data_IF_901659740832
#
_entry.id   IF_901659740832
#
_cell.length_a   1.000
_cell.length_b   1.000
_cell.length_c   1.000
_cell.angle_alpha   90.00
_cell.angle_beta   90.00
_cell.angle_gamma   90.00
#
_symmetry.space_group_name_H-M   'P 1'
#
loop_
_entity.id
_entity.type
_entity.pdbx_description
1 polymer ?
#
# COMPACT_ATOMS: atom_id res chain seq x y z
N UNK A 1 3.05 -7.37 31.52
CA UNK A 1 1.83 -7.90 30.49
C UNK A 1 2.10 -7.89 28.96
N UNK A 2 2.67 -7.11 28.76
CA UNK A 2 3.31 -6.51 27.25
C UNK A 2 4.62 -7.43 27.14
N UNK A 3 5.71 -7.71 27.85
CA UNK A 3 6.27 -8.24 27.78
C UNK A 3 6.69 -9.67 27.35
N UNK A 4 5.04 -10.32 28.52
CA UNK A 4 4.94 -11.52 28.14
C UNK A 4 4.33 -11.71 27.28
N UNK A 5 3.58 -11.12 26.52
CA UNK A 5 3.27 -11.51 25.30
C UNK A 5 3.78 -11.23 24.10
N UNK A 6 4.99 -10.51 23.95
CA UNK A 6 6.40 -10.52 23.11
C UNK A 6 7.42 -11.55 23.20
N UNK A 7 7.03 -12.22 24.36
CA UNK A 7 7.88 -13.53 24.58
C UNK A 7 6.83 -14.41 23.83
N UNK A 8 5.84 -14.73 23.98
CA UNK A 8 4.85 -15.49 23.33
C UNK A 8 4.87 -15.53 21.91
N UNK A 9 4.75 -14.24 21.72
CA UNK A 9 5.16 -14.15 19.68
C UNK A 9 6.60 -14.19 19.40
N UNK A 10 7.58 -14.22 20.22
CA UNK A 10 9.28 -14.68 19.88
C UNK A 10 8.84 -16.29 19.46
N UNK A 11 8.39 -16.78 20.27
CA UNK A 11 8.44 -18.41 20.47
C UNK A 11 7.87 -18.81 18.98
N UNK A 12 6.93 -17.92 18.32
CA UNK A 12 6.03 -18.19 17.35
C UNK A 12 6.51 -17.70 16.01
N UNK A 13 8.00 -17.45 16.26
CA UNK A 13 9.02 -16.20 14.85
C UNK A 13 7.76 -15.57 14.15
N UNK A 14 7.27 -14.23 15.46
CA UNK A 14 6.36 -13.45 14.54
C UNK A 14 7.49 -11.99 14.69
N UNK A 15 7.65 -11.38 13.79
CA UNK A 15 8.09 -10.36 13.55
C UNK A 15 8.28 -8.71 14.17
N UNK A 16 9.16 -8.65 15.01
CA UNK A 16 9.00 -7.10 15.95
C UNK A 16 8.00 -7.40 16.98
N UNK A 17 8.09 -8.59 17.90
CA UNK A 17 7.26 -9.12 18.84
C UNK A 17 6.90 -8.36 20.18
N UNK A 18 7.41 -7.29 20.54
CA UNK A 18 7.39 -5.98 21.37
C UNK A 18 6.39 -5.42 20.44
N UNK A 19 6.60 -4.50 19.66
CA UNK A 19 5.67 -4.09 19.14
C UNK A 19 4.52 -4.49 18.80
N UNK A 20 4.05 -5.59 18.21
CA UNK A 20 2.88 -5.88 18.22
C UNK A 20 2.30 -6.64 19.35
N UNK A 21 3.00 -6.64 20.58
CA UNK A 21 2.31 -6.70 21.73
C UNK A 21 1.90 -5.66 22.75
N UNK A 22 2.46 -4.44 22.83
CA UNK A 22 2.00 -2.98 22.74
C UNK A 22 0.99 -3.06 21.63
N UNK A 23 1.01 -2.79 20.33
CA UNK A 23 -0.31 -2.18 19.74
C UNK A 23 -1.41 -3.20 20.00
N UNK A 24 -1.10 -4.45 20.26
CA UNK A 24 -2.06 -5.15 20.76
C UNK A 24 -2.76 -5.15 22.15
N UNK A 25 -2.09 -4.69 22.76
CA UNK A 25 -2.73 -4.22 24.30
C UNK A 25 -3.19 -2.94 24.04
N UNK A 26 -2.56 -1.96 23.47
CA UNK A 26 -3.24 -0.59 23.50
C UNK A 26 -4.59 -0.72 22.86
N UNK A 27 -4.70 -1.98 21.55
CA UNK A 27 -6.34 -1.89 21.31
C UNK A 27 -7.30 -2.70 21.96
N UNK A 28 -6.32 -3.59 23.14
CA UNK A 28 -7.61 -4.54 24.15
C UNK A 28 -7.79 -3.61 25.35
N UNK A 29 -6.78 -2.19 25.51
CA UNK A 29 -7.32 -1.57 26.71
C UNK A 29 -7.99 0.04 26.40
N UNK A 30 -7.84 0.22 24.92
CA UNK A 30 -8.61 1.21 24.34
C UNK A 30 -7.65 2.57 24.97
N UNK A 31 -6.55 2.44 24.69
CA UNK A 31 -5.67 3.78 25.17
C UNK A 31 -4.25 3.35 24.47
N UNK A 32 -3.55 4.75 24.54
CA UNK A 32 -2.38 4.66 23.63
C UNK A 32 -1.39 4.46 24.48
N UNK A 33 0.45 4.38 24.07
CA UNK A 33 1.18 3.43 24.40
C UNK A 33 1.19 3.97 25.58
N UNK A 34 1.88 5.06 26.59
CA UNK A 34 1.28 5.52 27.41
C UNK A 34 0.79 5.10 28.67
N UNK A 35 -0.67 5.00 28.56
CA UNK A 35 -1.94 4.73 28.95
C UNK A 35 -1.25 3.28 29.50
N UNK A 36 -1.12 2.09 28.60
CA UNK A 36 -0.23 0.82 28.64
C UNK A 36 0.43 0.91 29.62
N UNK A 37 1.67 1.87 29.73
CA UNK A 37 2.71 1.61 30.51
C UNK A 37 1.81 2.54 32.24
N UNK A 38 1.63 3.25 32.00
CA UNK A 38 1.34 4.14 32.73
C UNK A 38 0.29 3.43 33.69
N UNK A 39 -0.36 2.34 33.52
CA UNK A 39 -1.16 1.42 34.27
C UNK A 39 -0.89 0.81 35.50
N UNK A 40 -1.09 0.79 36.56
CA UNK A 40 -0.30 0.00 37.75
C UNK A 40 -1.24 -1.23 37.91
N UNK A 41 -2.79 -1.23 37.50
CA UNK A 41 -3.54 -2.04 37.93
C UNK A 41 -2.90 -3.35 36.77
N UNK A 42 -3.07 -4.54 37.37
CA UNK A 42 -3.44 -6.06 36.87
C UNK A 42 -4.76 -6.15 35.49
N UNK A 43 -4.52 -6.66 34.20
CA UNK A 43 -5.92 -7.15 32.99
C UNK A 43 -6.54 -7.38 34.20
N UNK A 44 -8.16 -6.90 33.99
CA UNK A 44 -9.53 -7.45 33.99
C UNK A 44 -9.05 -9.18 33.36
N UNK A 45 -9.91 -10.13 33.60
CA UNK A 45 -10.06 -11.25 33.30
C UNK A 45 -10.76 -11.23 31.76
N UNK A 46 -11.88 -10.22 31.45
CA UNK A 46 -11.73 -9.80 30.06
C UNK A 46 -10.75 -9.48 29.07
N UNK A 47 -9.86 -8.36 29.70
CA UNK A 47 -8.71 -8.14 29.08
C UNK A 47 -7.65 -8.83 29.26
N UNK A 48 -7.71 -9.73 29.87
CA UNK A 48 -6.99 -11.05 29.45
C UNK A 48 -7.22 -11.41 28.89
N UNK A 49 -8.26 -11.99 28.63
CA UNK A 49 -8.76 -13.29 27.29
C UNK A 49 -8.94 -12.34 25.79
N UNK A 50 -9.28 -11.18 26.33
CA UNK A 50 -9.21 -10.26 24.45
C UNK A 50 -7.56 -10.61 24.27
N UNK A 51 -6.53 -10.20 24.69
CA UNK A 51 -5.38 -10.04 24.81
C UNK A 51 -4.67 -11.46 24.29
N UNK A 52 -5.17 -12.70 24.99
CA UNK A 52 -4.95 -13.67 24.94
C UNK A 52 -5.17 -14.30 23.37
N UNK A 53 -6.36 -14.25 23.13
CA UNK A 53 -7.16 -14.05 22.03
C UNK A 53 -6.12 -13.19 20.73
N UNK A 54 -5.99 -12.11 20.74
CA UNK A 54 -5.21 -11.25 19.78
C UNK A 54 -3.75 -11.56 19.62
N UNK A 55 -2.97 -12.63 20.46
CA UNK A 55 -2.06 -12.49 20.50
C UNK A 55 -1.98 -14.13 19.62
N UNK A 56 -3.16 -14.99 19.83
CA UNK A 56 -3.12 -16.23 19.59
C UNK A 56 -3.17 -16.01 17.71
N UNK A 57 -4.24 -14.94 17.13
CA UNK A 57 -4.73 -14.87 15.50
C UNK A 57 -3.39 -14.10 15.36
N UNK A 58 -2.70 -13.08 16.04
CA UNK A 58 -1.30 -13.16 15.12
C UNK A 58 -0.08 -14.22 15.34
N UNK A 59 -0.05 -15.04 15.77
CA UNK A 59 1.07 -15.94 15.99
C UNK A 59 0.66 -17.20 15.09
N UNK A 60 -0.99 -17.06 14.60
CA UNK A 60 -1.81 -17.87 12.96
C UNK A 60 -1.23 -17.24 11.91
N UNK A 61 -0.42 -15.97 11.90
CA UNK A 61 -0.59 -15.09 10.56
C UNK A 61 -1.35 -14.33 10.05
N UNK A 62 -2.13 -13.93 11.67
CA UNK A 62 -3.12 -12.53 10.96
C UNK A 62 -2.50 -11.37 10.89
N UNK A 63 -2.45 -10.58 9.87
CA UNK A 63 -1.51 -9.32 9.93
C UNK A 63 -1.77 -8.14 10.99
N UNK A 64 -0.69 -7.66 12.32
CA UNK A 64 -1.30 -7.01 12.81
C UNK A 64 -2.08 -6.15 12.55
N UNK A 65 -2.00 -4.95 11.47
CA UNK A 65 -3.06 -4.19 10.98
C UNK A 65 -4.61 -4.35 11.01
N UNK A 66 -4.43 -5.81 10.49
CA UNK A 66 -6.10 -6.69 10.36
C UNK A 66 -6.57 -6.98 11.92
N UNK A 67 -5.77 -6.59 12.66
CA UNK A 67 -5.87 -7.24 14.26
C UNK A 67 -6.51 -5.95 14.49
N UNK A 68 -5.85 -4.29 14.13
CA UNK A 68 -6.24 -3.52 15.18
C UNK A 68 -7.02 -2.90 14.14
N UNK A 69 -7.15 -2.69 12.93
CA UNK A 69 -8.01 -2.15 11.83
C UNK A 69 -7.39 -0.83 11.53
N UNK A 70 -6.17 -0.67 11.47
CA UNK A 70 -5.02 0.53 11.13
C UNK A 70 -3.95 -0.28 10.86
N UNK A 71 -3.55 1.03 9.85
CA UNK A 71 -2.28 1.54 9.10
C UNK A 71 -2.04 2.48 9.07
N UNK A 72 -0.32 3.01 9.42
CA UNK A 72 -0.20 4.29 9.23
C UNK A 72 0.27 4.36 7.55
N UNK A 73 0.37 5.57 7.21
CA UNK A 73 1.61 5.69 5.65
C UNK A 73 1.28 6.79 5.43
N UNK A 74 2.29 7.46 5.62
CA UNK A 74 3.38 8.97 4.99
C UNK A 74 2.42 9.69 6.29
N UNK A 75 2.02 9.56 7.31
CA UNK A 75 1.35 10.47 8.43
C UNK A 75 -0.06 10.39 8.12
N UNK A 76 -0.45 9.38 7.21
CA UNK A 76 -1.98 9.31 7.65
C UNK A 76 -2.51 7.90 8.25
N UNK A 77 -3.62 7.96 8.98
CA UNK A 77 -3.77 6.96 9.47
C UNK A 77 -5.06 6.29 8.72
N UNK A 78 -4.79 4.99 7.73
CA UNK A 78 -5.64 4.59 6.78
C UNK A 78 -6.72 3.30 7.74
N UNK A 79 -7.87 3.09 7.32
CA UNK A 79 -8.66 2.19 8.37
C UNK A 79 -7.65 0.66 6.98
N UNK A 80 -7.93 -0.02 7.57
CA UNK A 80 -7.60 -1.68 6.87
C UNK A 80 -8.41 -2.61 7.01
N UNK A 81 -8.80 -3.68 6.61
CA UNK A 81 -9.49 -5.12 6.67
C UNK A 81 -9.22 -6.06 5.75
N UNK A 82 -9.20 -7.39 6.31
CA UNK A 82 -8.77 -8.41 5.54
C UNK A 82 -9.68 -8.19 4.54
N UNK A 83 -8.88 -8.61 3.10
CA UNK A 83 -9.71 -9.15 2.05
C UNK A 83 -9.16 -7.65 1.05
N UNK A 84 -7.98 -6.80 1.68
CA UNK A 84 -7.76 -5.82 1.11
C UNK A 84 -5.86 -5.32 1.33
N UNK A 85 -4.96 -4.91 0.44
CA UNK A 85 -3.49 -5.46 0.63
C UNK A 85 -3.65 -4.34 2.03
N UNK A 86 -2.68 -4.73 3.14
CA UNK A 86 -2.09 -3.74 3.73
C UNK A 86 -0.71 -2.85 3.00
N UNK A 87 -0.97 -1.26 3.14
CA UNK A 87 0.22 -0.36 2.87
C UNK A 87 1.51 -1.14 3.40
N UNK A 88 2.27 -0.99 2.60
CA UNK A 88 3.76 -1.10 3.37
C UNK A 88 4.91 0.28 2.97
N UNK A 89 5.37 0.02 4.20
CA UNK A 89 6.57 1.43 3.80
C UNK A 89 7.48 1.39 2.96
N UNK A 90 7.68 0.62 2.53
CA UNK A 90 8.69 0.51 1.10
C UNK A 90 7.78 1.41 0.07
N UNK A 91 6.38 1.33 0.26
CA UNK A 91 5.74 2.14 -0.62
C UNK A 91 5.58 3.74 -0.44
N UNK A 92 6.32 3.97 0.31
CA UNK A 92 6.11 5.54 0.75
C UNK A 92 6.77 6.50 -0.15
N UNK A 93 8.19 5.20 -0.70
CA UNK A 93 9.10 5.55 -1.81
C UNK A 93 8.66 6.04 -3.08
N UNK A 94 7.70 4.97 -3.54
CA UNK A 94 6.88 5.47 -4.69
C UNK A 94 6.02 6.86 -5.03
N UNK A 95 5.57 7.10 -3.70
CA UNK A 95 4.73 8.58 -3.37
C UNK A 95 5.71 9.76 -3.43
N UNK A 96 6.97 9.48 -2.86
CA UNK A 96 8.36 10.72 -3.09
C UNK A 96 9.10 10.28 -4.53
N UNK A 97 8.85 9.45 -5.11
CA UNK A 97 8.79 9.68 -6.53
C UNK A 97 8.26 10.29 -7.23
N UNK A 98 6.60 9.64 -6.98
CA UNK A 98 5.50 10.13 -7.47
C UNK A 98 5.32 11.79 -7.22
N UNK A 99 5.56 12.30 -6.15
CA UNK A 99 5.33 13.59 -6.29
C UNK A 99 6.58 14.47 -6.47
N UNK A 100 7.87 14.19 -6.31
CA UNK A 100 8.83 15.17 -7.55
C UNK A 100 8.53 14.70 -8.60
N UNK A 101 7.70 13.92 -9.03
CA UNK A 101 7.47 14.05 -10.91
C UNK A 101 6.61 15.09 -11.23
N UNK A 102 5.82 15.32 -10.14
CA UNK A 102 4.29 16.37 -10.81
C UNK A 102 4.87 17.56 -9.76
N UNK A 103 6.38 17.94 -9.44
CA UNK A 103 6.56 19.29 -8.70
C UNK A 103 6.15 20.41 -8.86
N UNK A 104 6.89 20.48 -11.17
CA UNK A 104 6.43 21.42 -11.82
C UNK A 104 5.55 21.77 -12.37
N UNK A 105 4.46 20.70 -12.45
CA UNK A 105 2.51 20.66 -12.95
C UNK A 105 1.92 21.30 -11.87
N UNK A 106 1.43 22.57 -12.25
CA UNK A 106 -0.02 23.44 -11.62
C UNK A 106 -0.88 22.08 -12.17
N UNK A 107 -1.91 22.03 -10.97
CA UNK A 107 -2.91 21.21 -10.91
C UNK A 107 -2.68 19.55 -11.21
N UNK A 108 -1.79 19.38 -11.21
CA UNK A 108 -1.30 17.75 -11.92
C UNK A 108 -2.60 17.13 -11.98
N UNK A 109 -3.44 16.38 -12.84
CA UNK A 109 -4.05 15.37 -13.22
C UNK A 109 -3.25 13.52 -12.52
N UNK A 110 -3.36 13.21 -11.30
CA UNK A 110 -2.81 11.62 -11.24
C UNK A 110 -3.84 11.03 -10.98
N UNK A 111 -3.48 9.72 -11.30
CA UNK A 111 -4.13 7.86 -11.55
C UNK A 111 -3.20 7.12 -10.80
N UNK A 112 -3.82 6.67 -9.39
CA UNK A 112 -3.39 5.65 -8.61
C UNK A 112 -4.05 4.13 -9.37
N UNK A 113 -3.50 3.06 -9.70
CA UNK A 113 -3.88 2.44 -10.59
C UNK A 113 -3.87 0.66 -9.61
N UNK A 114 -4.68 0.45 -9.20
CA UNK A 114 -4.69 -0.84 -7.78
C UNK A 114 -4.66 -0.01 -6.82
N UNK A 115 -5.54 1.18 -6.07
CA UNK A 115 -5.78 1.71 -4.96
C UNK A 115 -5.34 1.11 -3.52
N UNK A 116 -5.90 0.17 -3.59
CA UNK A 116 -6.01 -0.94 -2.98
C UNK A 116 -6.95 0.00 -1.38
N UNK A 117 -6.28 0.58 -0.60
CA UNK A 117 -6.97 1.28 0.94
C UNK A 117 -7.04 2.54 0.47
N UNK A 118 -6.38 2.74 -0.84
CA UNK A 118 -6.09 4.55 -1.21
C UNK A 118 -5.13 4.99 -0.97
N UNK A 119 -4.04 4.01 -0.06
CA UNK A 119 -2.92 4.75 0.77
C UNK A 119 -1.99 6.04 -0.49
N UNK A 120 -2.06 5.27 -1.75
CA UNK A 120 -0.79 6.39 -2.94
C UNK A 120 -1.72 7.53 -3.03
N UNK A 121 -2.97 7.31 -3.37
CA UNK A 121 -4.01 8.36 -3.78
C UNK A 121 -4.18 9.32 -2.84
N UNK A 122 -4.28 8.90 -1.55
CA UNK A 122 -4.66 9.51 -0.28
C UNK A 122 -3.76 10.16 -0.07
N UNK A 123 -2.13 9.81 -0.09
CA UNK A 123 -0.87 10.52 0.28
C UNK A 123 -0.79 12.06 -0.68
N UNK A 124 -0.89 11.43 -1.77
CA UNK A 124 -0.60 12.42 -3.08
C UNK A 124 -1.69 13.73 -2.92
N UNK A 125 -2.98 13.07 -2.92
CA UNK A 125 -3.79 14.43 -2.54
C UNK A 125 -3.74 15.36 -1.22
N UNK A 126 -3.29 14.61 0.10
CA UNK A 126 -2.70 15.30 0.81
C UNK A 126 -1.53 16.22 0.80
N UNK A 127 -0.58 15.92 0.37
CA UNK A 127 0.38 17.06 -0.37
C UNK A 127 0.91 17.46 -1.19
N UNK A 128 -0.27 17.23 -1.94
CA UNK A 128 -0.50 18.11 -3.11
C UNK A 128 -2.16 18.28 -3.31
N UNK A 129 -2.66 18.83 -2.20
CA UNK A 129 -3.83 19.55 -2.29
C UNK A 129 -4.60 19.93 -3.69
N UNK A 130 -4.03 20.54 -4.77
CA UNK A 130 -4.38 21.28 -5.93
C UNK A 130 -4.38 19.80 -7.14
N UNK A 131 -3.79 19.17 -7.24
CA UNK A 131 -4.02 17.91 -7.60
C UNK A 131 -5.55 17.38 -7.54
N UNK A 132 -6.07 16.72 -9.30
CA UNK A 132 -7.04 15.83 -9.36
C UNK A 132 -6.71 14.56 -9.15
N UNK A 133 -6.97 13.67 -8.09
CA UNK A 133 -6.75 12.64 -8.06
C UNK A 133 -7.88 11.61 -8.26
N UNK A 134 -7.57 10.90 -9.30
CA UNK A 134 -7.98 9.55 -9.61
C UNK A 134 -7.58 8.10 -9.18
N UNK A 135 -8.43 7.28 -8.65
CA UNK A 135 -8.20 6.34 -8.10
C UNK A 135 -8.67 5.19 -8.89
N UNK A 136 -8.23 3.75 -9.23
CA UNK A 136 -9.03 2.61 -9.97
C UNK A 136 -8.49 1.35 -8.63
N UNK A 137 -9.30 0.36 -9.03
CA UNK A 137 -9.50 -1.13 -8.27
C UNK A 137 -10.03 -2.05 -8.67
N UNK A 138 -9.92 -3.20 -9.53
CA UNK A 138 -10.48 -4.12 -10.07
C UNK A 138 -11.73 -4.66 -8.68
N UNK A 139 -11.11 -4.99 -7.76
CA UNK A 139 -11.94 -5.41 -6.44
C UNK A 139 -13.10 -4.03 -5.72
N UNK A 140 -13.84 -4.60 -5.43
CA UNK A 140 -15.30 -3.94 -4.93
C UNK A 140 -14.71 -3.87 -3.65
N UNK A 141 -14.33 -4.53 -2.88
CA UNK A 141 -13.48 -4.31 -1.62
C UNK A 141 -12.79 -3.42 -1.41
N UNK A 142 -11.54 -2.94 -2.15
CA UNK A 142 -10.63 -2.02 -2.51
C UNK A 142 -11.35 -0.71 -2.46
N UNK A 143 -11.98 -0.77 -3.97
CA UNK A 143 -12.64 0.57 -3.96
C UNK A 143 -13.61 0.88 -2.80
N UNK A 144 -14.38 0.61 -1.92
CA UNK A 144 -15.26 0.44 -0.68
C UNK A 144 -14.62 1.39 0.59
N UNK A 145 -13.38 0.48 0.63
CA UNK A 145 -11.99 0.47 1.58
C UNK A 145 -11.62 2.18 1.30
N UNK A 146 -10.97 2.22 -0.04
CA UNK A 146 -10.58 3.47 -0.80
C UNK A 146 -11.66 4.84 -0.12
N UNK A 147 -12.40 4.55 -0.50
CA UNK A 147 -13.62 5.57 -0.33
C UNK A 147 -13.94 6.07 0.70
N UNK A 148 -13.92 5.01 1.64
CA UNK A 148 -14.22 5.42 3.11
C UNK A 148 -13.36 6.12 3.65
N UNK A 149 -11.64 5.31 3.44
CA UNK A 149 -10.78 6.27 3.81
C UNK A 149 -10.69 7.54 3.22
N UNK A 150 -11.02 7.92 2.47
CA UNK A 150 -10.98 9.49 1.62
C UNK A 150 -12.05 10.49 2.53
N UNK A 151 -13.03 9.79 2.67
CA UNK A 151 -14.11 10.68 3.53
C UNK A 151 -13.40 10.50 4.92
N UNK A 152 -13.03 10.32 5.14
CA UNK A 152 -13.00 9.84 7.24
C UNK A 152 -11.41 11.10 7.09
N UNK A 153 -10.51 11.23 6.06
CA UNK A 153 -9.74 12.19 6.14
C UNK A 153 -9.76 13.26 4.95
N UNK A 154 -10.87 13.43 5.05
CA UNK A 154 -11.76 14.16 3.82
C UNK A 154 -10.66 14.83 3.19
N UNK A 155 -10.50 13.79 2.33
CA UNK A 155 -9.75 14.29 0.62
C UNK A 155 -9.99 13.44 -0.12
N UNK A 156 -10.36 14.77 -1.01
CA UNK A 156 -11.57 14.51 -2.64
C UNK A 156 -10.41 13.54 -3.14
N UNK A 157 -10.80 12.37 -3.57
CA UNK A 157 -10.16 11.36 -4.68
C UNK A 157 -11.23 11.04 -5.19
N UNK A 158 -11.32 10.98 -6.10
CA UNK A 158 -12.19 9.99 -7.28
C UNK A 158 -11.84 8.99 -7.27
N UNK A 159 -12.35 7.90 -6.84
CA UNK A 159 -12.27 6.34 -7.06
C UNK A 159 -13.10 5.02 -7.92
N UNK A 160 -13.01 4.61 -8.92
CA UNK A 160 -13.75 3.86 -9.73
C UNK A 160 -12.98 2.72 -9.46
N UNK A 161 -14.65 1.93 -9.48
CA UNK A 161 -13.93 0.45 -9.93
C UNK A 161 -13.81 -0.14 -11.36
N UNK A 162 -12.96 -1.25 -11.61
CA UNK A 162 -12.14 -1.06 -13.21
C UNK A 162 -11.01 -1.76 -13.00
N UNK A 163 -10.64 -2.26 -14.23
CA UNK A 163 -9.06 -3.00 -14.36
C UNK A 163 -8.40 -1.93 -14.84
N UNK A 164 -6.96 -1.64 -14.36
CA UNK A 164 -6.06 -0.58 -14.55
C UNK A 164 -6.71 0.66 -14.93
N UNK A 165 -6.87 1.10 -16.12
CA UNK A 165 -7.11 2.45 -16.76
C UNK A 165 -8.40 2.66 -17.52
N UNK A 166 -8.99 1.40 -17.65
CA UNK A 166 -10.37 1.16 -18.50
C UNK A 166 -11.27 1.71 -17.34
N UNK A 167 -11.83 2.11 -16.27
CA UNK A 167 -12.60 2.80 -15.98
C UNK A 167 -13.08 4.44 -16.29
N UNK A 168 -11.50 4.75 -16.70
CA UNK A 168 -11.32 6.44 -16.25
C UNK A 168 -12.05 6.79 -17.18
N UNK A 169 -13.11 8.38 -17.57
CA UNK A 169 -13.32 8.83 -18.53
C UNK A 169 -12.67 9.19 -19.54
N UNK A 170 -12.85 8.93 -21.01
CA UNK A 170 -12.08 9.06 -22.42
C UNK A 170 -11.09 10.55 -22.11
N UNK A 171 -11.69 11.57 -21.48
CA UNK A 171 -11.30 12.84 -21.62
C UNK A 171 -10.16 13.22 -20.17
N UNK A 172 -10.30 12.22 -19.43
CA UNK A 172 -9.15 12.28 -18.42
C UNK A 172 -7.80 12.15 -19.09
N UNK A 173 -6.32 12.91 -19.41
CA UNK A 173 -5.41 13.04 -19.54
C UNK A 173 -4.67 12.92 -18.09
N UNK A 174 -4.25 12.08 -17.57
CA UNK A 174 -2.97 12.16 -16.52
C UNK A 174 -2.07 12.81 -17.38
N UNK A 175 -1.32 13.46 -16.05
CA UNK A 175 -0.20 14.21 -16.35
C UNK A 175 0.95 12.73 -15.50
N UNK A 176 0.02 12.16 -14.68
CA UNK A 176 1.12 11.04 -13.93
C UNK A 176 -0.06 10.00 -13.61
N UNK A 177 0.62 8.25 -13.80
CA UNK A 177 0.31 7.18 -13.46
C UNK A 177 1.14 6.63 -12.50
N UNK A 178 0.40 6.33 -11.50
CA UNK A 178 0.98 5.31 -10.22
C UNK A 178 0.40 4.59 -10.12
N UNK A 179 1.30 3.39 -9.62
CA UNK A 179 0.78 2.12 -8.83
C UNK A 179 2.08 1.12 -8.59
N UNK A 180 1.19 0.50 -6.97
CA UNK A 180 2.01 -0.65 -6.61
C UNK A 180 1.08 -1.92 -7.32
N UNK A 181 1.54 -2.51 -8.50
CA UNK A 181 0.67 -3.55 -8.85
C UNK A 181 1.01 -4.91 -7.86
N UNK A 182 0.57 -5.80 -8.27
CA UNK A 182 1.21 -7.45 -7.61
C UNK A 182 2.00 -7.77 -8.59
N UNK A 183 3.24 -7.86 -7.75
CA UNK A 183 4.16 -7.98 -8.47
C UNK A 183 5.57 -9.88 -7.89
N UNK A 184 4.96 -10.21 -6.67
CA UNK A 184 5.35 -11.67 -5.97
C UNK A 184 5.16 -12.34 -7.29
N UNK A 185 5.97 -12.94 -7.69
CA UNK A 185 6.13 -14.34 -8.55
C UNK A 185 5.93 -15.33 -7.85
N UNK A 186 4.21 -16.51 -8.70
CA UNK A 186 3.86 -17.68 -8.05
C UNK A 186 5.19 -18.71 -7.62
N UNK A 187 6.17 -18.70 -8.00
CA UNK A 187 6.95 -19.68 -7.57
C UNK A 187 7.60 -19.18 -5.82
N UNK A 188 7.43 -17.78 -5.49
CA UNK A 188 7.79 -17.36 -4.40
C UNK A 188 6.79 -18.07 -3.17
N UNK A 189 5.30 -18.29 -3.41
CA UNK A 189 4.03 -18.64 -2.60
C UNK A 189 4.93 -19.42 -1.27
N UNK A 190 5.53 -20.15 -1.57
CA UNK A 190 5.87 -21.35 -0.41
C UNK A 190 6.63 -20.89 0.43
N UNK A 191 7.79 -19.61 0.20
CA UNK A 191 8.45 -19.34 1.36
C UNK A 191 7.86 -17.82 2.03
N UNK A 192 6.39 -17.67 0.85
CA UNK A 192 6.24 -15.99 1.82
C UNK A 192 5.70 -16.08 3.11
N UNK A 193 5.91 -14.88 4.59
CA UNK A 193 5.53 -15.87 5.81
C UNK A 193 3.68 -16.07 5.36
N UNK A 194 3.08 -16.59 6.85
CA UNK A 194 1.73 -16.63 6.70
C UNK A 194 1.05 -15.39 6.93
N UNK A 195 1.25 -14.18 6.80
CA UNK A 195 0.78 -13.24 7.73
C UNK A 195 0.90 -12.47 6.16
N UNK A 196 1.75 -12.46 5.15
CA UNK A 196 1.68 -12.19 3.69
C UNK A 196 0.35 -12.89 2.99
N UNK A 197 0.39 -13.98 3.16
CA UNK A 197 -0.65 -15.36 2.69
C UNK A 197 -1.87 -15.17 3.10
N UNK A 198 -1.90 -14.29 4.26
CA UNK A 198 -3.63 -14.04 4.48
C UNK A 198 -4.02 -12.58 3.54
N UNK A 199 -3.60 -12.38 2.86
CA UNK A 199 -3.69 -10.96 2.23
C UNK A 199 -4.23 -11.29 0.58
N UNK A 200 -5.11 -10.91 0.10
CA UNK A 200 -5.64 -11.43 -1.33
C UNK A 200 -4.53 -12.04 -2.13
N UNK A 201 -4.78 -12.81 -2.82
CA UNK A 201 -3.72 -13.73 -3.88
C UNK A 201 -3.63 -12.50 -4.88
N UNK A 202 -5.20 -11.90 -5.44
CA UNK A 202 -4.99 -11.25 -6.56
C UNK A 202 -4.01 -9.74 -6.04
N UNK A 203 -3.68 -9.57 -5.05
CA UNK A 203 -2.90 -8.00 -4.41
C UNK A 203 -1.28 -8.68 -4.11
N UNK A 204 -1.19 -9.76 -4.73
CA UNK A 204 0.02 -10.26 -4.40
C UNK A 204 1.09 -10.58 -5.23
N UNK A 205 -0.03 -11.69 -5.85
CA UNK A 205 0.98 -12.71 -6.91
C UNK A 205 0.38 -11.89 -8.48
N UNK A 206 1.77 -10.93 -9.36
CA UNK A 206 1.28 -10.61 -10.33
C UNK A 206 2.18 -11.53 -11.58
N UNK A 207 1.78 -11.06 -12.75
CA UNK A 207 2.79 -11.86 -14.11
C UNK A 207 3.04 -10.50 -14.86
N UNK A 208 4.16 -10.49 -15.76
CA UNK A 208 4.57 -9.69 -16.75
C UNK A 208 3.98 -9.17 -17.53
N UNK A 209 2.68 -9.93 -17.68
CA UNK A 209 1.32 -9.32 -18.58
C UNK A 209 1.06 -7.89 -18.00
N UNK A 210 0.52 -8.05 -17.03
CA UNK A 210 0.06 -7.06 -15.77
C UNK A 210 0.86 -5.86 -16.07
N UNK A 211 2.25 -5.98 -16.09
CA UNK A 211 2.80 -4.76 -16.22
C UNK A 211 2.75 -4.47 -17.83
N UNK A 212 3.03 -5.31 -18.59
CA UNK A 212 2.77 -5.01 -20.25
C UNK A 212 1.65 -3.80 -20.28
N UNK A 213 0.39 -4.48 -19.90
CA UNK A 213 -0.75 -4.11 -20.21
C UNK A 213 -0.95 -2.77 -19.45
N UNK A 214 -0.63 -2.78 -18.67
CA UNK A 214 -0.77 -1.28 -17.42
C UNK A 214 0.04 -0.05 -17.89
N UNK A 215 1.86 -0.38 -19.09
CA UNK A 215 2.34 0.24 -19.53
C UNK A 215 1.38 0.82 -20.88
N UNK A 216 1.40 0.47 -21.61
CA UNK A 216 0.57 0.32 -22.99
C UNK A 216 -1.11 0.87 -22.88
N UNK A 217 -1.32 0.73 -21.54
CA UNK A 217 -2.54 1.59 -21.24
C UNK A 217 -2.61 2.84 -20.99
N UNK A 218 -1.35 3.50 -19.89
CA UNK A 218 -0.39 4.33 -19.27
C UNK A 218 -0.25 5.56 -20.68
N UNK A 219 0.54 4.58 -21.42
CA UNK A 219 1.50 5.47 -22.93
C UNK A 219 -0.06 5.59 -23.61
N UNK A 220 -0.99 4.85 -23.90
CA UNK A 220 -2.32 5.84 -24.28
C UNK A 220 -2.90 6.37 -23.68
N UNK A 221 -3.19 6.65 -22.29
CA UNK A 221 -3.85 7.83 -21.95
C UNK A 221 -3.19 8.87 -21.38
N UNK A 222 -2.26 8.47 -21.00
CA UNK A 222 -1.36 9.86 -20.56
C UNK A 222 -1.04 11.51 -21.63
N UNK A 223 -0.95 11.98 -20.67
CA UNK A 223 -0.70 13.49 -21.73
C UNK A 223 0.72 13.50 -22.12
N UNK A 224 0.74 14.49 -23.44
CA UNK A 224 2.43 14.35 -23.52
C UNK A 224 3.13 15.07 -22.86
N UNK A 225 4.33 14.51 -22.32
CA UNK A 225 5.09 14.80 -21.17
C UNK A 225 5.20 14.25 -20.15
N UNK A 226 3.40 13.24 -19.87
CA UNK A 226 3.23 12.76 -19.29
C UNK A 226 4.12 11.64 -18.41
N UNK A 227 3.93 11.29 -16.82
CA UNK A 227 5.24 10.33 -16.56
C UNK A 227 4.10 9.33 -15.81
N UNK A 228 5.31 8.11 -15.34
CA UNK A 228 4.74 7.16 -15.03
C UNK A 228 5.89 6.32 -13.96
N UNK A 229 5.47 6.21 -12.70
CA UNK A 229 5.85 5.71 -11.85
C UNK A 229 5.27 4.50 -11.04
N UNK A 230 5.95 3.26 -11.07
CA UNK A 230 5.03 1.84 -10.74
C UNK A 230 6.56 1.17 -9.87
N UNK A 231 5.52 0.67 -8.81
CA UNK A 231 6.50 -0.30 -7.63
C UNK A 231 6.72 -1.65 -7.92
N UNK A 232 7.99 -2.03 -8.08
CA UNK A 232 8.47 -3.40 -8.74
C UNK A 232 9.24 -4.16 -7.74
N UNK A 233 9.41 -5.61 -8.28
CA UNK A 233 9.90 -6.41 -7.51
C UNK A 233 11.27 -6.11 -7.80
N UNK A 234 12.30 -6.49 -6.50
CA UNK A 234 14.27 -6.08 -6.45
C UNK A 234 14.18 -6.84 -7.99
N UNK A 235 14.47 -7.83 -8.64
CA UNK A 235 14.73 -8.81 -9.21
C UNK A 235 14.17 -8.34 -10.45
N UNK A 236 13.12 -7.03 -10.84
CA UNK A 236 12.31 -7.76 -11.72
C UNK A 236 12.29 -5.58 -12.56
N UNK A 237 14.10 -5.27 -12.22
CA UNK A 237 13.85 -4.08 -13.02
C UNK A 237 14.44 -3.66 -14.22
N UNK A 238 15.21 -4.55 -14.69
CA UNK A 238 15.61 -5.01 -16.40
C UNK A 238 14.23 -5.66 -16.93
N UNK A 239 13.55 -6.07 -16.45
CA UNK A 239 12.26 -6.32 -17.39
C UNK A 239 11.38 -5.58 -17.41
N UNK A 240 10.76 -4.79 -16.29
CA UNK A 240 10.23 -3.53 -16.26
C UNK A 240 10.91 -2.06 -16.92
N UNK A 241 11.89 -1.86 -16.76
CA UNK A 241 12.64 -0.78 -17.82
C UNK A 241 12.49 -1.23 -19.35
N UNK A 242 12.62 -2.66 -19.46
CA UNK A 242 12.44 -3.28 -20.94
C UNK A 242 11.24 -3.35 -21.54
N UNK A 243 10.00 -3.31 -21.02
CA UNK A 243 8.44 -3.17 -20.80
C UNK A 243 8.20 -1.41 -20.97
N UNK A 244 8.92 -1.38 -20.05
CA UNK A 244 8.16 0.52 -19.97
C UNK A 244 8.80 1.46 -21.65
N UNK A 245 10.38 1.12 -21.96
CA UNK A 245 10.64 1.28 -23.22
C UNK A 245 10.22 0.85 -24.51
N UNK A 246 9.64 -0.48 -24.71
CA UNK A 246 8.43 -1.01 -25.45
C UNK A 246 7.43 -0.58 -25.66
N UNK A 247 6.34 0.28 -24.65
CA UNK A 247 5.52 0.77 -24.56
C UNK A 247 5.74 2.51 -25.05
N UNK A 248 6.94 2.93 -25.34
CA UNK A 248 7.27 4.53 -25.84
C UNK A 248 7.68 4.77 -25.09
N UNK A 249 8.31 4.78 -23.68
CA UNK A 249 8.32 5.62 -22.77
C UNK A 249 9.64 5.92 -22.50
N UNK A 250 10.27 7.10 -22.66
CA UNK A 250 12.03 7.19 -22.38
C UNK A 250 12.33 7.64 -20.79
N UNK A 251 13.29 7.96 -20.93
CA UNK A 251 14.09 8.46 -19.66
C UNK A 251 13.67 7.61 -18.62
N UNK A 252 13.74 6.06 -18.65
CA UNK A 252 13.46 5.05 -18.10
C UNK A 252 14.46 5.07 -16.75
N UNK A 253 14.42 5.32 -15.33
CA UNK A 253 15.49 4.84 -14.04
C UNK A 253 14.49 4.13 -13.08
N UNK A 254 15.63 3.43 -12.61
CA UNK A 254 15.37 2.67 -11.04
C UNK A 254 15.67 3.45 -9.93
N UNK A 255 14.86 3.65 -8.87
CA UNK A 255 15.01 4.41 -7.94
C UNK A 255 14.69 3.41 -6.53
N UNK A 256 15.77 3.21 -6.03
CA UNK A 256 15.72 2.33 -4.67
C UNK A 256 15.29 2.50 -3.28
N UNK A 257 14.81 1.57 -2.48
CA UNK A 257 14.24 2.20 -1.52
C UNK A 257 15.24 2.30 -0.53
N UNK A 258 15.10 2.58 0.79
CA UNK A 258 16.22 2.84 2.00
C UNK A 258 17.11 1.35 2.15
N UNK A 259 16.31 0.64 1.96
CA UNK A 259 17.67 -1.01 2.01
C UNK A 259 18.25 -1.10 0.77
N UNK A 260 18.45 0.16 -0.24
CA UNK A 260 19.01 -0.34 -1.77
C UNK A 260 18.36 -1.32 -2.87
N UNK A 261 17.34 -1.57 -2.26
CA UNK A 261 16.61 -2.95 -3.31
C UNK A 261 16.10 -1.89 -4.35
N UNK A 262 16.28 -2.30 -5.35
CA UNK A 262 15.53 -1.72 -6.84
C UNK A 262 14.00 -2.03 -6.73
N UNK A 263 12.74 -0.26 -6.50
CA UNK A 263 11.96 -0.56 -6.08
C UNK A 263 10.98 0.18 -7.18
N UNK A 264 11.47 1.24 -7.82
CA UNK A 264 10.48 1.99 -8.51
C UNK A 264 10.51 1.94 -10.07
N UNK A 265 10.05 1.66 -10.65
CA UNK A 265 10.85 2.34 -12.63
C UNK A 265 9.97 3.56 -12.53
N UNK A 266 10.41 4.38 -12.82
CA UNK A 266 10.16 6.27 -13.22
C UNK A 266 10.26 6.23 -14.98
N UNK A 267 9.18 7.21 -15.37
CA UNK A 267 9.30 7.00 -17.20
C UNK A 267 8.34 8.25 -17.51
N UNK A 268 8.63 8.80 -18.44
CA UNK A 268 8.32 9.93 -19.34
C UNK A 268 7.79 9.77 -20.66
N UNK A 269 6.80 9.70 -21.07
CA UNK A 269 5.88 10.28 -22.67
C UNK A 269 6.83 10.74 -23.12
N UNK A 270 7.04 11.01 -24.16
CA UNK A 270 7.61 11.76 -25.25
C UNK A 270 6.92 13.06 -25.32
#
# INVERSE_FOLDING_TARGET
>A
MVRRGADYLARHDVDSPLASAEQLMMLVLDTDRAGVYARTDGLRAAEAKAFGRALCRRCTGTPLQHLTGIAGFRGLELVVRAGVFVPRPETEVLVGVALAMIEDVDRPVVVDVGTGSGAIALAIKRERPDAVVHATDSSQASVDLARENAERLDLDVDVVQGALLAPLPPLVRPDLVVSNPPYVPLAEEAVLPPEVLAEPREALFGEQDLYRELFEQAASRLAAGGRLAVEIHEEAASDASRLAEAAGFVDVRITRDLTARDRVVEARLP
#
